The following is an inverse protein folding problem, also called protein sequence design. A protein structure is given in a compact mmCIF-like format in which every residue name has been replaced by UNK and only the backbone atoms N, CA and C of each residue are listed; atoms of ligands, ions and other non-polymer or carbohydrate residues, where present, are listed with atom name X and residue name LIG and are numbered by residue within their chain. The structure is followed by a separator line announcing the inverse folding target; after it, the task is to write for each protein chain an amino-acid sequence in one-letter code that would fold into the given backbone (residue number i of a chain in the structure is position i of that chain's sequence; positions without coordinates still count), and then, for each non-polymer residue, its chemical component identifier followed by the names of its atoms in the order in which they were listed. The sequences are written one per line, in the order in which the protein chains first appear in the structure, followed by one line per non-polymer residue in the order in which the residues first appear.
data_IF_840314859757
#
_entry.id   IF_840314859757
#
_cell.length_a   1.000
_cell.length_b   1.000
_cell.length_c   1.000
_cell.angle_alpha   90.00
_cell.angle_beta   90.00
_cell.angle_gamma   90.00
#
_symmetry.space_group_name_H-M   'P 1'
#
loop_
_entity.id
_entity.type
_entity.pdbx_description
1 polymer ?
#
# COMPACT_ATOMS: atom_id res chain seq x y z
N UNK A 1 16.17 -38.07 34.32
CA UNK A 1 15.13 -38.19 33.07
C UNK A 1 14.06 -37.30 33.18
N UNK A 2 14.37 -36.59 34.76
CA UNK A 2 12.45 -36.15 35.25
C UNK A 2 12.88 -34.36 34.39
N UNK A 3 13.99 -33.66 35.01
CA UNK A 3 14.40 -32.14 34.79
C UNK A 3 14.40 -32.36 33.21
N UNK A 4 14.52 -32.77 32.24
CA UNK A 4 14.04 -32.95 30.39
C UNK A 4 12.68 -32.81 30.48
N UNK A 5 12.22 -33.66 31.06
CA UNK A 5 10.49 -33.26 30.77
C UNK A 5 10.01 -32.39 31.10
N UNK A 6 10.44 -31.77 32.34
CA UNK A 6 9.71 -30.68 33.05
C UNK A 6 10.14 -29.27 32.64
N UNK A 7 11.42 -29.17 31.75
CA UNK A 7 11.64 -28.33 30.69
C UNK A 7 10.85 -28.01 29.32
N UNK A 8 10.51 -29.31 29.04
CA UNK A 8 9.98 -29.63 27.39
C UNK A 8 8.26 -29.12 27.94
N UNK A 9 7.84 -29.57 28.68
CA UNK A 9 6.34 -29.18 29.08
C UNK A 9 5.98 -27.60 29.55
N UNK A 10 7.04 -27.09 29.94
CA UNK A 10 6.85 -25.39 30.26
C UNK A 10 7.03 -24.48 29.41
N UNK A 11 8.26 -25.12 28.45
CA UNK A 11 8.15 -24.44 27.47
C UNK A 11 6.80 -24.68 25.99
N UNK A 12 5.95 -26.06 26.26
CA UNK A 12 5.05 -26.19 25.46
C UNK A 12 4.09 -25.39 26.05
N UNK A 13 3.68 -25.37 27.09
CA UNK A 13 2.56 -24.49 28.17
C UNK A 13 3.14 -22.88 27.73
N UNK A 14 4.43 -23.00 27.77
CA UNK A 14 4.52 -20.88 27.35
C UNK A 14 4.05 -20.67 25.97
N UNK A 15 4.55 -21.85 24.83
CA UNK A 15 4.03 -21.67 23.11
C UNK A 15 2.76 -21.96 23.38
N UNK A 16 2.06 -22.51 24.23
CA UNK A 16 0.73 -22.66 23.87
C UNK A 16 -0.02 -21.17 23.98
N UNK A 17 0.17 -21.00 25.15
CA UNK A 17 -0.37 -19.10 25.61
C UNK A 17 0.19 -18.35 25.12
N UNK A 18 1.37 -18.56 24.29
CA UNK A 18 1.69 -17.28 23.35
C UNK A 18 0.80 -17.51 22.16
N UNK A 19 0.86 -18.61 21.62
CA UNK A 19 -0.07 -19.00 20.37
C UNK A 19 -1.62 -18.57 20.74
N UNK A 20 -2.34 -19.23 21.78
CA UNK A 20 -3.49 -18.53 22.01
C UNK A 20 -3.79 -17.16 22.30
N UNK A 21 -2.85 -16.14 22.49
CA UNK A 21 -2.64 -14.47 22.85
C UNK A 21 -2.59 -14.15 21.25
N UNK A 22 -1.80 -15.30 20.39
CA UNK A 22 -1.77 -14.59 19.03
C UNK A 22 -2.56 -15.12 17.99
N UNK A 23 -3.75 -15.84 18.41
CA UNK A 23 -5.01 -16.36 17.85
C UNK A 23 -6.12 -15.24 18.41
N UNK A 24 -5.96 -14.83 19.20
CA UNK A 24 -7.18 -13.91 19.81
C UNK A 24 -7.31 -12.61 19.07
N UNK A 25 -5.90 -12.63 18.37
CA UNK A 25 -6.11 -11.11 17.88
C UNK A 25 -5.35 -11.03 16.55
N UNK A 26 -6.63 -12.64 15.72
CA UNK A 26 -5.40 -13.03 14.30
C UNK A 26 -7.28 -12.35 13.89
N UNK A 27 -6.62 -11.88 12.33
CA UNK A 27 -7.29 -11.43 11.47
C UNK A 27 -8.41 -12.61 10.47
N UNK A 28 -9.53 -12.40 10.02
CA UNK A 28 -10.45 -13.40 9.51
C UNK A 28 -9.51 -14.25 8.38
N UNK A 29 -8.68 -13.90 7.78
CA UNK A 29 -7.91 -14.45 7.39
C UNK A 29 -7.02 -15.38 7.59
N UNK A 30 -6.91 -14.94 8.77
CA UNK A 30 -5.94 -16.18 10.06
C UNK A 30 -6.84 -16.92 10.92
N UNK A 31 -7.87 -16.82 10.35
CA UNK A 31 -8.78 -17.76 11.39
C UNK A 31 -8.57 -19.31 11.23
N UNK A 32 -8.19 -19.83 10.11
CA UNK A 32 -8.18 -21.65 9.21
C UNK A 32 -6.54 -21.66 10.09
N UNK A 33 -5.23 -20.73 9.47
CA UNK A 33 -4.06 -20.88 10.47
C UNK A 33 -4.28 -21.35 12.17
N UNK A 34 -5.20 -20.27 12.78
CA UNK A 34 -5.34 -20.45 14.30
C UNK A 34 -6.34 -21.90 14.30
N UNK A 35 -7.24 -22.21 13.68
CA UNK A 35 -8.31 -23.47 13.55
C UNK A 35 -7.00 -24.83 13.51
N UNK A 36 -6.37 -24.74 12.60
CA UNK A 36 -5.48 -25.73 12.51
C UNK A 36 -4.13 -26.18 13.29
N UNK A 37 -3.59 -24.87 14.03
CA UNK A 37 -3.01 -24.80 15.18
C UNK A 37 -3.53 -25.50 16.73
N UNK A 38 -4.68 -24.73 17.02
CA UNK A 38 -5.34 -25.33 17.84
C UNK A 38 -5.93 -26.60 17.71
N UNK A 39 -6.49 -27.08 16.87
CA UNK A 39 -6.88 -28.42 17.05
C UNK A 39 -5.88 -29.97 16.86
N UNK A 40 -4.43 -28.79 16.57
CA UNK A 40 -3.05 -30.15 16.94
C UNK A 40 -2.39 -30.06 18.10
N UNK A 41 -2.54 -29.00 19.16
CA UNK A 41 -2.52 -28.87 20.24
C UNK A 41 -3.62 -29.59 20.66
N UNK A 42 -4.56 -29.49 20.83
CA UNK A 42 -5.50 -30.50 21.32
C UNK A 42 -5.59 -32.30 20.73
N UNK A 43 -5.16 -32.48 20.12
CA UNK A 43 -4.51 -33.75 19.09
C UNK A 43 -2.68 -34.25 20.45
N UNK A 44 -2.46 -32.42 20.18
CA UNK A 44 -0.70 -33.41 21.17
C UNK A 44 -1.34 -33.56 22.83
N UNK A 45 -2.09 -32.76 23.47
CA UNK A 45 -2.62 -32.45 24.60
C UNK A 45 -3.51 -33.54 25.18
N UNK A 46 -4.55 -34.69 23.64
CA UNK A 46 -5.05 -35.74 24.40
C UNK A 46 -4.46 -36.92 23.96
N UNK A 47 -2.87 -37.10 23.49
CA UNK A 47 -2.08 -38.12 22.95
C UNK A 47 -1.39 -38.50 25.00
N UNK A 48 -1.69 -37.83 25.39
CA UNK A 48 -0.71 -37.96 26.76
C UNK A 48 -2.14 -37.74 27.75
N UNK A 49 -2.73 -39.40 27.81
CA UNK A 49 -3.98 -39.74 29.33
C UNK A 49 -3.03 -38.68 30.54
N UNK A 50 -4.02 -38.85 31.30
CA UNK A 50 -4.48 -37.97 32.36
C UNK A 50 -3.61 -36.51 32.34
N UNK A 51 -3.09 -36.05 31.36
CA UNK A 51 -2.75 -34.58 30.80
C UNK A 51 -3.02 -33.25 31.98
N UNK A 52 -4.20 -33.76 32.05
CA UNK A 52 -5.01 -32.88 32.87
C UNK A 52 -4.29 -32.84 34.26
N UNK A 53 -4.60 -34.03 35.02
CA UNK A 53 -4.01 -34.51 36.36
C UNK A 53 -2.56 -34.62 36.38
N UNK A 54 -1.71 -34.99 35.36
CA UNK A 54 -0.36 -34.64 35.43
C UNK A 54 0.01 -33.13 35.61
N UNK A 55 -0.61 -32.49 35.03
CA UNK A 55 -0.60 -30.97 34.65
C UNK A 55 -1.06 -30.56 36.41
N UNK A 56 -2.04 -30.86 37.53
CA UNK A 56 -2.02 -30.64 38.44
C UNK A 56 -0.67 -31.22 39.60
N UNK A 57 -0.91 -32.19 39.27
CA UNK A 57 0.33 -33.38 39.98
C UNK A 57 1.41 -32.34 39.52
N UNK A 58 2.04 -31.62 38.62
CA UNK A 58 2.96 -30.64 38.23
C UNK A 58 3.36 -29.61 39.21
N UNK A 59 1.98 -28.73 38.65
CA UNK A 59 1.60 -27.29 39.75
C UNK A 59 1.75 -27.41 40.88
N UNK A 60 1.28 -29.18 41.36
CA UNK A 60 1.30 -29.20 43.02
C UNK A 60 2.73 -29.73 43.28
N UNK A 61 3.49 -29.95 42.45
CA UNK A 61 4.97 -30.58 42.84
C UNK A 61 5.90 -29.27 42.93
N UNK A 62 5.61 -28.38 41.69
CA UNK A 62 6.24 -27.65 41.95
C UNK A 62 6.52 -26.33 42.59
N UNK A 63 4.82 -26.44 43.72
CA UNK A 63 4.76 -25.73 44.88
C UNK A 63 5.21 -26.06 45.84
N UNK A 64 5.15 -27.93 45.76
CA UNK A 64 5.86 -28.85 47.11
C UNK A 64 7.36 -28.41 46.98
N UNK A 65 8.29 -28.52 45.77
CA UNK A 65 9.99 -28.22 45.50
C UNK A 65 10.02 -26.56 45.92
N UNK A 66 9.27 -25.25 45.81
CA UNK A 66 9.21 -24.28 46.80
C UNK A 66 8.81 -24.67 48.50
N UNK A 67 8.58 -25.78 49.11
CA UNK A 67 8.25 -25.84 50.05
C UNK A 67 8.84 -27.36 50.59
N UNK A 68 9.76 -27.57 49.85
CA UNK A 68 10.86 -28.83 50.33
C UNK A 68 10.40 -30.13 50.87
N UNK A 69 9.29 -30.78 50.32
CA UNK A 69 8.66 -32.07 50.47
C UNK A 69 8.78 -33.30 49.09
N UNK A 70 9.75 -34.24 49.30
CA UNK A 70 10.09 -35.17 48.29
C UNK A 70 8.71 -36.03 48.06
N UNK A 71 8.12 -35.97 47.20
CA UNK A 71 7.29 -37.68 46.83
C UNK A 71 8.03 -37.95 45.31
N UNK A 72 8.06 -39.30 45.12
CA UNK A 72 8.42 -40.04 43.79
C UNK A 72 7.56 -40.42 43.67
N UNK A 73 6.64 -40.60 42.48
CA UNK A 73 6.08 -41.21 41.71
C UNK A 73 6.12 -41.31 39.89
N UNK A 74 6.91 -42.66 40.04
CA UNK A 74 7.15 -42.89 38.40
C UNK A 74 5.98 -43.60 37.75
N UNK A 75 5.37 -42.89 37.51
CA UNK A 75 4.09 -43.72 36.05
C UNK A 75 4.66 -43.59 34.94
N UNK A 76 4.60 -45.24 33.92
CA UNK A 76 5.03 -44.92 32.71
C UNK A 76 3.87 -44.39 31.88
N UNK A 77 4.19 -43.74 31.05
CA UNK A 77 4.01 -42.61 30.06
C UNK A 77 2.98 -43.23 29.06
N UNK A 78 1.85 -44.25 28.84
CA UNK A 78 1.25 -44.57 27.27
C UNK A 78 0.72 -43.41 26.68
N UNK A 79 1.88 -42.94 25.37
CA UNK A 79 1.42 -42.20 24.93
C UNK A 79 1.13 -42.37 23.51
N UNK A 80 -0.08 -41.77 23.14
CA UNK A 80 -0.71 -42.25 21.69
C UNK A 80 0.12 -41.70 20.70
N UNK A 81 0.71 -42.57 20.26
CA UNK A 81 1.96 -41.77 19.12
C UNK A 81 1.22 -41.45 17.59
N UNK A 82 0.56 -41.88 17.33
CA UNK A 82 -0.90 -41.60 16.14
C UNK A 82 -1.04 -40.07 16.38
N UNK A 83 -1.91 -39.91 17.12
CA UNK A 83 -2.51 -38.47 17.53
C UNK A 83 -1.30 -37.54 18.20
N UNK A 84 -0.27 -37.96 18.97
CA UNK A 84 0.67 -36.91 18.83
C UNK A 84 1.87 -36.60 17.55
N UNK A 85 1.63 -37.40 16.65
CA UNK A 85 2.30 -37.26 15.03
C UNK A 85 1.10 -36.33 14.36
N UNK A 86 -0.13 -36.52 14.15
CA UNK A 86 -0.60 -35.77 13.74
C UNK A 86 -1.12 -34.63 14.34
N UNK A 87 -1.07 -34.20 15.37
CA UNK A 87 -1.03 -32.61 16.27
C UNK A 87 0.10 -32.33 15.85
N UNK A 88 1.15 -32.52 15.61
CA UNK A 88 2.64 -32.16 15.52
C UNK A 88 2.46 -31.62 13.70
N UNK A 89 2.01 -32.51 12.95
CA UNK A 89 1.64 -31.93 11.19
C UNK A 89 0.87 -30.73 11.73
N UNK A 90 -0.43 -30.85 12.15
CA UNK A 90 -1.74 -29.78 12.04
C UNK A 90 -0.75 -28.41 12.75
N UNK A 91 -0.03 -28.18 13.52
CA UNK A 91 1.03 -27.31 13.86
C UNK A 91 1.29 -26.95 13.33
N UNK A 92 2.33 -27.60 12.35
CA UNK A 92 3.47 -27.07 11.36
C UNK A 92 2.43 -26.47 9.91
N UNK A 93 1.82 -27.40 9.76
CA UNK A 93 0.58 -26.94 8.45
C UNK A 93 0.19 -25.42 8.85
N UNK A 94 -0.63 -25.25 9.96
CA UNK A 94 -0.74 -23.71 10.77
C UNK A 94 0.27 -22.92 10.54
N UNK A 95 1.61 -23.11 11.38
CA UNK A 95 2.49 -22.03 10.73
C UNK A 95 2.97 -21.96 10.02
N UNK A 96 2.85 -22.93 8.55
CA UNK A 96 3.31 -22.53 7.79
C UNK A 96 1.98 -22.01 6.84
N UNK A 97 1.42 -22.16 7.07
CA UNK A 97 -0.19 -21.05 6.48
C UNK A 97 0.13 -19.73 6.95
N UNK A 98 0.33 -19.52 8.38
CA UNK A 98 -0.05 -18.14 8.57
C UNK A 98 1.46 -17.53 8.35
N UNK A 99 2.51 -17.82 7.80
CA UNK A 99 3.55 -17.45 7.24
C UNK A 99 3.33 -17.13 5.98
N UNK A 100 2.66 -18.01 5.11
CA UNK A 100 2.50 -17.72 3.90
C UNK A 100 1.28 -16.95 4.07
N UNK A 101 0.32 -16.31 4.73
CA UNK A 101 -0.71 -15.00 4.66
C UNK A 101 -0.22 -14.02 5.02
N UNK A 102 0.98 -13.86 6.07
CA UNK A 102 1.69 -12.79 5.99
C UNK A 102 2.51 -12.11 5.12
N UNK A 103 2.92 -13.23 3.98
CA UNK A 103 3.62 -12.69 2.63
C UNK A 103 2.34 -12.44 1.75
N UNK A 104 1.45 -12.04 2.05
CA UNK A 104 0.38 -11.38 1.03
C UNK A 104 0.54 -10.27 1.11
N UNK A 105 0.95 -9.76 -0.39
CA UNK A 105 0.34 -8.28 -0.60
C UNK A 105 -1.15 -8.00 -0.79
N UNK A 106 -1.79 -6.94 -0.39
CA UNK A 106 -3.07 -6.47 -0.71
C UNK A 106 -2.55 -5.36 -1.60
N UNK A 107 -3.08 -5.24 -2.97
CA UNK A 107 -2.83 -4.47 -3.90
C UNK A 107 -3.89 -3.32 -4.43
N UNK A 108 -3.87 -2.42 -4.37
CA UNK A 108 -4.75 -1.22 -4.65
C UNK A 108 -4.81 -1.25 -5.95
N UNK A 109 -5.84 -1.47 -6.94
CA UNK A 109 -5.57 -1.94 -8.50
C UNK A 109 -6.55 -0.34 -8.77
N UNK A 110 -6.24 0.84 -9.54
CA UNK A 110 -7.42 2.08 -9.81
C UNK A 110 -7.30 1.90 -11.24
N UNK A 111 -8.66 1.82 -11.88
CA UNK A 111 -8.85 1.40 -13.15
C UNK A 111 -9.44 2.20 -13.99
N UNK A 112 -9.35 2.99 -15.33
CA UNK A 112 -10.40 3.98 -15.70
C UNK A 112 -10.13 4.06 -17.50
N UNK A 113 -9.42 2.94 -17.69
CA UNK A 113 -9.07 2.83 -19.68
C UNK A 113 -9.16 1.47 -19.38
N UNK A 114 -8.88 0.86 -18.93
CA UNK A 114 -8.31 -0.75 -19.09
C UNK A 114 -8.57 -1.64 -18.11
N UNK A 115 -9.62 -2.57 -17.95
CA UNK A 115 -9.83 -3.89 -17.03
C UNK A 115 -8.43 -4.66 -16.57
N UNK A 116 -7.29 -4.39 -16.91
CA UNK A 116 -6.11 -4.99 -16.47
C UNK A 116 -6.23 -5.60 -15.04
N UNK A 117 -6.16 -6.67 -14.73
CA UNK A 117 -5.88 -7.23 -13.38
C UNK A 117 -4.37 -7.86 -13.14
N UNK A 118 -3.53 -7.08 -12.21
CA UNK A 118 -2.11 -7.63 -12.08
C UNK A 118 -2.53 -9.39 -11.64
N UNK A 119 -3.23 -9.30 -11.20
CA UNK A 119 -3.27 -11.01 -10.46
C UNK A 119 -3.40 -11.84 -11.84
N UNK A 120 -3.64 -11.41 -12.94
CA UNK A 120 -4.03 -12.17 -14.18
C UNK A 120 -2.44 -12.98 -14.37
N UNK A 121 -2.30 -14.03 -14.82
CA UNK A 121 -1.54 -14.89 -15.24
C UNK A 121 -0.93 -14.43 -16.11
N UNK A 122 0.55 -14.32 -16.20
CA UNK A 122 1.47 -13.51 -17.37
C UNK A 122 1.55 -12.19 -17.44
N UNK A 123 0.86 -11.03 -16.14
CA UNK A 123 0.58 -9.89 -16.39
C UNK A 123 1.95 -9.06 -15.35
N UNK A 124 2.61 -9.94 -14.69
CA UNK A 124 3.83 -9.91 -14.07
C UNK A 124 5.10 -10.66 -14.69
N UNK A 125 6.36 -9.46 -15.35
CA UNK A 125 7.45 -9.83 -15.35
C UNK A 125 8.22 -10.23 -14.23
N UNK A 126 8.96 -11.46 -14.25
CA UNK A 126 10.18 -11.53 -13.02
C UNK A 126 9.61 -11.31 -11.34
N UNK A 127 8.04 -11.61 -11.52
CA UNK A 127 7.95 -12.06 -9.94
C UNK A 127 7.72 -13.65 -9.86
N UNK A 128 8.54 -14.37 -9.24
CA UNK A 128 8.42 -14.80 -8.43
C UNK A 128 7.30 -15.09 -7.13
N UNK A 129 6.49 -14.33 -7.44
CA UNK A 129 5.68 -14.61 -6.53
C UNK A 129 4.33 -15.51 -7.10
N UNK A 130 4.01 -16.36 -6.21
CA UNK A 130 3.31 -17.25 -6.64
C UNK A 130 1.93 -16.74 -6.52
N UNK A 131 0.66 -17.32 -7.60
CA UNK A 131 -0.24 -16.35 -7.60
C UNK A 131 -1.46 -16.05 -6.58
N UNK A 132 -1.21 -16.94 -5.47
CA UNK A 132 -1.81 -17.22 -3.96
C UNK A 132 -1.18 -15.55 -3.12
N UNK A 133 0.26 -14.96 -3.45
CA UNK A 133 0.11 -14.39 -2.82
C UNK A 133 -0.24 -12.53 -3.02
N UNK A 134 -0.87 -12.34 -4.36
CA UNK A 134 -1.59 -11.39 -4.53
C UNK A 134 -3.11 -11.30 -4.44
N UNK A 135 -4.00 -10.40 -3.23
CA UNK A 135 -4.81 -10.41 -3.42
C UNK A 135 -5.42 -8.70 -4.22
N UNK A 136 -5.72 -8.41 -4.63
CA UNK A 136 -6.42 -7.38 -5.73
C UNK A 136 -7.87 -6.92 -5.07
N UNK A 137 -8.19 -5.18 -5.17
CA UNK A 137 -8.68 -4.40 -4.64
C UNK A 137 -8.72 -3.61 -5.67
N UNK A 138 -9.75 -3.58 -6.47
CA UNK A 138 -10.07 -2.79 -7.75
C UNK A 138 -10.84 -1.62 -7.33
N UNK A 139 -10.73 -0.81 -8.04
CA UNK A 139 -11.55 1.14 -8.24
C UNK A 139 -11.59 0.69 -9.86
N UNK A 140 -13.11 0.36 -10.06
CA UNK A 140 -13.45 0.08 -11.51
C UNK A 140 -14.21 0.86 -12.14
N UNK A 141 -13.90 2.18 -12.43
CA UNK A 141 -14.89 3.48 -12.97
C UNK A 141 -14.54 3.70 -14.61
N UNK A 142 -13.99 2.44 -15.41
CA UNK A 142 -13.80 2.11 -16.88
C UNK A 142 -15.02 2.48 -17.68
N UNK A 143 -15.94 2.40 -17.29
CA UNK A 143 -17.23 2.64 -17.82
C UNK A 143 -17.71 3.95 -18.05
N UNK A 144 -17.64 4.80 -16.83
CA UNK A 144 -17.42 5.90 -16.74
C UNK A 144 -16.45 6.74 -17.62
N UNK A 145 -15.50 6.43 -18.43
CA UNK A 145 -14.92 7.22 -18.82
C UNK A 145 -14.59 6.47 -20.44
N UNK A 146 -14.87 5.13 -20.56
CA UNK A 146 -15.76 5.02 -21.80
C UNK A 146 -16.34 5.74 -22.71
N UNK A 147 -17.77 6.11 -21.73
CA UNK A 147 -18.33 7.56 -22.36
C UNK A 147 -17.98 8.92 -22.27
N UNK A 148 -16.93 8.69 -22.09
CA UNK A 148 -15.89 9.96 -21.55
C UNK A 148 -15.80 10.92 -22.86
N UNK A 149 -16.59 11.37 -23.33
CA UNK A 149 -16.51 12.88 -23.67
C UNK A 149 -17.04 13.64 -23.21
N UNK A 150 -17.57 13.53 -21.54
CA UNK A 150 -17.80 14.47 -20.74
C UNK A 150 -17.98 13.90 -19.44
N UNK A 151 -16.80 14.29 -18.85
CA UNK A 151 -17.02 14.10 -17.12
C UNK A 151 -17.69 14.78 -16.78
N UNK A 152 -19.27 14.76 -16.29
CA UNK A 152 -20.06 15.26 -15.56
C UNK A 152 -19.96 16.07 -13.82
N UNK A 153 -20.80 16.69 -13.46
CA UNK A 153 -20.71 16.72 -12.06
C UNK A 153 -20.87 15.91 -10.99
N UNK A 154 -22.18 14.99 -11.78
CA UNK A 154 -22.62 13.93 -11.04
C UNK A 154 -21.62 12.51 -11.70
N UNK A 155 -21.22 12.66 -12.18
CA UNK A 155 -19.69 11.44 -12.63
C UNK A 155 -18.85 11.55 -12.03
N UNK A 156 -18.33 12.40 -11.51
CA UNK A 156 -16.89 13.15 -10.93
C UNK A 156 -17.48 12.52 -9.50
N UNK A 157 -18.36 13.41 -8.84
CA UNK A 157 -19.16 12.93 -7.59
C UNK A 157 -19.12 11.56 -7.33
N UNK A 158 -19.32 10.48 -8.16
CA UNK A 158 -19.85 9.50 -7.99
C UNK A 158 -18.40 8.68 -7.74
N UNK A 159 -17.70 8.91 -8.83
CA UNK A 159 -15.75 8.63 -8.91
C UNK A 159 -15.16 8.84 -7.48
N UNK A 160 -15.60 10.32 -7.00
CA UNK A 160 -15.03 10.74 -5.82
C UNK A 160 -15.91 9.36 -5.10
N UNK A 161 -16.73 9.26 -4.39
CA UNK A 161 -17.19 8.30 -3.79
C UNK A 161 -16.76 6.92 -3.64
N UNK A 162 -16.85 6.73 -4.45
CA UNK A 162 -16.25 5.09 -4.92
C UNK A 162 -14.40 4.92 -4.58
N UNK A 163 -13.89 5.97 -4.87
CA UNK A 163 -12.53 6.29 -4.43
C UNK A 163 -12.04 6.05 -3.07
N UNK A 164 -13.22 6.53 -2.54
CA UNK A 164 -12.97 7.33 -1.11
C UNK A 164 -13.18 5.81 -0.24
N UNK A 165 -14.44 5.30 -0.69
CA UNK A 165 -15.04 3.70 0.22
C UNK A 165 -13.94 2.84 -0.14
N UNK A 166 -14.12 2.87 -1.45
CA UNK A 166 -12.69 1.30 -1.58
C UNK A 166 -11.31 1.65 -1.27
N UNK A 167 -10.91 2.85 -0.68
CA UNK A 167 -9.75 3.00 -0.44
C UNK A 167 -10.08 2.86 0.99
N UNK A 168 -10.60 3.43 1.84
CA UNK A 168 -11.11 3.04 2.76
C UNK A 168 -11.23 1.73 3.74
N UNK A 169 -12.00 1.37 2.72
CA UNK A 169 -12.09 -0.16 2.61
C UNK A 169 -10.56 -1.36 2.43
N UNK A 170 -9.87 -0.85 1.17
CA UNK A 170 -8.46 -1.51 1.29
C UNK A 170 -7.48 -1.69 2.50
N UNK A 171 -7.58 0.24 3.07
CA UNK A 171 -6.88 0.08 4.46
C UNK A 171 -7.22 -0.63 5.67
N UNK A 172 -8.32 -0.80 5.64
CA UNK A 172 -9.53 -1.41 6.58
C UNK A 172 -8.75 -3.32 6.90
N UNK A 173 -9.30 -3.88 5.37
CA UNK A 173 -8.75 -5.01 5.16
C UNK A 173 -7.67 -5.33 4.71
N UNK A 174 -6.40 -4.68 4.70
CA UNK A 174 -5.10 -4.79 4.39
C UNK A 174 -4.27 -4.16 5.53
N UNK A 175 -4.89 -4.19 6.97
CA UNK A 175 -4.09 -3.42 7.98
C UNK A 175 -2.65 -4.61 8.58
N UNK A 176 -3.22 -5.54 8.73
CA UNK A 176 -1.62 -6.20 8.96
C UNK A 176 -1.36 -7.28 7.66
N UNK A 177 -1.22 -6.25 6.43
CA UNK A 177 -0.93 -7.03 5.19
C UNK A 177 0.10 -5.97 4.71
N UNK A 178 1.08 -6.72 4.02
CA UNK A 178 1.77 -5.63 3.10
C UNK A 178 1.25 -5.64 1.75
N UNK A 179 0.94 -3.63 1.66
CA UNK A 179 0.08 -3.23 0.86
C UNK A 179 1.06 -2.77 -0.46
N UNK A 180 0.42 -3.11 -1.29
CA UNK A 180 0.98 -2.59 -3.02
C UNK A 180 -0.09 -1.80 -3.50
N UNK A 181 0.28 -0.66 -4.76
CA UNK A 181 -0.26 -0.04 -5.53
C UNK A 181 0.10 -0.31 -7.29
N UNK A 182 -0.81 -0.40 -7.76
CA UNK A 182 -0.90 -0.13 -8.79
C UNK A 182 -2.20 0.67 -9.69
N UNK A 183 -2.01 1.02 -10.84
CA UNK A 183 -3.51 1.89 -11.69
C UNK A 183 -3.20 1.94 -13.32
N UNK A 184 -4.03 2.05 -13.89
CA UNK A 184 -4.32 2.59 -15.23
C UNK A 184 -5.15 4.04 -14.67
N UNK A 185 -5.07 5.59 -14.52
CA UNK A 185 -6.10 6.21 -14.13
C UNK A 185 -5.87 7.54 -14.57
N UNK A 186 -6.80 8.47 -14.93
CA UNK A 186 -6.49 9.79 -14.82
C UNK A 186 -5.76 10.15 -13.43
N UNK A 187 -5.44 11.37 -14.12
CA UNK A 187 -4.05 11.78 -12.61
C UNK A 187 -4.44 12.30 -11.58
N UNK A 188 -5.67 13.30 -11.99
CA UNK A 188 -6.27 14.25 -10.77
C UNK A 188 -6.86 13.04 -9.86
N UNK A 189 -7.56 11.66 -10.41
CA UNK A 189 -8.09 10.91 -9.48
C UNK A 189 -7.36 10.12 -8.84
N UNK A 190 -6.02 9.89 -9.23
CA UNK A 190 -5.23 9.37 -8.98
C UNK A 190 -4.72 9.66 -7.73
N UNK A 191 -3.82 11.25 -7.83
CA UNK A 191 -3.93 12.23 -6.67
C UNK A 191 -4.66 12.49 -5.55
N UNK A 192 -5.97 11.97 -5.85
CA UNK A 192 -7.17 11.90 -5.09
C UNK A 192 -7.04 11.08 -4.31
N UNK A 193 -7.34 9.82 -4.85
CA UNK A 193 -6.89 8.44 -4.11
C UNK A 193 -5.74 8.34 -3.49
N UNK A 194 -4.51 8.86 -3.81
CA UNK A 194 -3.12 9.40 -2.59
C UNK A 194 -3.84 9.73 -1.40
N UNK A 195 -5.04 10.70 -2.05
CA UNK A 195 -4.87 11.65 0.03
C UNK A 195 -5.93 10.78 0.83
N UNK A 196 -6.08 10.01 0.44
CA UNK A 196 -6.73 8.95 1.18
C UNK A 196 -5.73 7.91 2.11
N UNK A 197 -4.77 7.94 1.18
CA UNK A 197 -3.50 6.81 1.87
C UNK A 197 -2.28 7.48 2.48
N UNK A 198 -2.45 8.71 2.85
CA UNK A 198 -1.86 9.53 3.14
C UNK A 198 -1.02 8.98 4.58
N UNK A 199 -1.91 8.03 5.82
CA UNK A 199 -1.10 7.77 6.92
C UNK A 199 -0.95 5.82 6.75
N UNK A 200 -0.91 5.66 5.53
CA UNK A 200 -0.98 3.72 4.94
C UNK A 200 0.84 3.74 4.06
N UNK A 201 1.32 3.15 5.06
CA UNK A 201 2.48 2.61 4.36
C UNK A 201 2.54 1.71 2.85
N UNK A 202 2.90 2.15 1.65
CA UNK A 202 2.85 1.38 0.56
C UNK A 202 4.14 1.04 0.80
N UNK A 203 4.04 -0.65 0.84
CA UNK A 203 5.25 -2.18 0.58
C UNK A 203 5.82 -1.65 -1.07
N UNK A 204 5.02 -1.78 -1.74
CA UNK A 204 5.22 -1.80 -3.20
C UNK A 204 4.72 -0.88 -4.14
N UNK A 205 5.46 -0.57 -5.16
CA UNK A 205 4.64 -0.25 -6.49
C UNK A 205 4.80 -0.94 -7.69
N UNK A 206 3.81 -1.40 -8.31
CA UNK A 206 3.76 -1.38 -9.74
C UNK A 206 3.08 -0.96 -10.80
N UNK A 207 3.96 -0.85 -11.68
CA UNK A 207 3.67 0.11 -12.86
C UNK A 207 3.56 -0.32 -14.58
N UNK A 208 2.68 -0.67 -15.38
CA UNK A 208 2.55 -0.79 -16.06
C UNK A 208 3.39 -0.77 -17.51
N UNK A 209 4.46 -1.50 -18.11
CA UNK A 209 5.32 -1.15 -19.02
C UNK A 209 4.23 -1.31 -20.51
N UNK A 210 3.88 -0.10 -21.17
CA UNK A 210 3.32 -0.69 -22.22
C UNK A 210 4.19 -1.31 -23.60
N UNK A 211 5.33 -1.42 -23.36
CA UNK A 211 6.43 -1.60 -24.96
C UNK A 211 5.99 -3.55 -23.90
N UNK A 212 6.69 -3.52 -22.91
CA UNK A 212 6.45 -5.65 -22.56
C UNK A 212 4.70 -5.95 -22.19
N UNK A 213 3.92 -4.83 -22.30
CA UNK A 213 2.33 -5.26 -21.87
C UNK A 213 2.34 -5.94 -20.98
N UNK A 214 3.29 -5.58 -20.13
CA UNK A 214 3.58 -6.49 -18.33
C UNK A 214 3.83 -5.50 -17.15
N UNK A 215 3.02 -5.75 -16.26
CA UNK A 215 3.71 -5.20 -14.89
C UNK A 215 5.06 -5.30 -14.65
N UNK A 216 5.81 -4.46 -13.80
CA UNK A 216 7.14 -4.31 -12.57
C UNK A 216 6.77 -3.62 -11.69
N UNK A 217 7.41 -3.86 -10.53
CA UNK A 217 7.55 -3.61 -9.69
C UNK A 217 9.01 -2.85 -8.95
N UNK A 218 8.94 -1.18 -8.98
CA UNK A 218 9.55 -0.74 -8.30
C UNK A 218 10.59 -1.35 -7.38
N UNK A 219 12.14 -1.08 -7.70
CA UNK A 219 13.37 -1.74 -7.04
C UNK A 219 13.32 -1.32 -5.67
N UNK A 220 13.22 -1.55 -4.64
CA UNK A 220 13.58 -1.74 -3.45
C UNK A 220 15.12 -1.46 -3.13
N UNK A 221 15.72 -0.50 -2.30
CA UNK A 221 17.11 -0.24 -2.24
C UNK A 221 16.97 -1.33 -0.84
N UNK A 222 18.23 -1.96 -1.58
CA UNK A 222 19.18 -2.68 -0.49
C UNK A 222 20.10 -1.86 0.14
N UNK A 223 20.10 -1.92 1.43
CA UNK A 223 20.84 -1.17 2.34
C UNK A 223 22.81 -1.43 1.97
N UNK A 224 23.39 -2.64 1.17
CA UNK A 224 24.36 -2.94 1.07
C UNK A 224 24.53 -2.43 -0.60
N UNK A 225 23.93 -2.13 -1.13
CA UNK A 225 24.26 -1.73 -2.11
C UNK A 225 24.12 -0.05 -2.45
N UNK A 226 25.08 0.47 -3.34
CA UNK A 226 26.13 1.48 -3.10
C UNK A 226 24.80 2.85 -4.12
N UNK A 227 24.98 3.61 -3.77
CA UNK A 227 23.64 4.93 -3.57
C UNK A 227 23.85 4.64 -5.65
N UNK A 228 22.61 4.44 -5.63
CA UNK A 228 22.11 4.50 -6.98
C UNK A 228 21.67 6.10 -7.49
N UNK A 229 22.22 6.07 -8.37
CA UNK A 229 21.78 7.77 -9.13
C UNK A 229 21.27 7.48 -10.37
N UNK A 230 20.03 8.42 -10.08
CA UNK A 230 18.89 8.58 -11.19
C UNK A 230 18.79 10.23 -11.38
N UNK A 231 18.33 10.37 -12.75
CA UNK A 231 18.09 12.01 -12.62
C UNK A 231 17.77 12.61 -12.22
N UNK A 232 18.08 13.45 -11.44
CA UNK A 232 17.56 14.88 -10.73
C UNK A 232 16.45 15.50 -11.57
N UNK A 233 15.26 16.13 -10.95
CA UNK A 233 14.13 16.95 -11.37
C UNK A 233 14.97 18.13 -11.47
N UNK A 234 14.81 18.97 -12.65
CA UNK A 234 15.39 20.38 -13.03
C UNK A 234 14.01 21.39 -12.33
N UNK A 235 13.97 22.05 -12.17
CA UNK A 235 13.14 23.90 -11.39
C UNK A 235 13.24 24.66 -12.64
N UNK A 236 12.60 25.13 -13.69
CA UNK A 236 12.34 26.25 -14.21
C UNK A 236 11.21 27.22 -14.11
N UNK A 237 11.52 28.51 -13.48
CA UNK A 237 10.63 29.15 -13.59
C UNK A 237 10.03 30.03 -14.54
N UNK A 238 8.91 30.57 -15.27
CA UNK A 238 8.89 31.39 -16.20
C UNK A 238 7.97 32.37 -15.65
N UNK A 239 8.23 33.41 -14.51
CA UNK A 239 7.62 34.17 -13.61
C UNK A 239 7.89 35.65 -13.91
N UNK A 240 7.10 36.25 -13.58
CA UNK A 240 7.26 37.55 -13.89
C UNK A 240 6.68 38.89 -13.07
N UNK A 241 5.48 37.67 -12.07
CA UNK A 241 4.59 38.55 -11.06
C UNK A 241 4.39 37.94 -10.06
N UNK A 242 5.17 38.47 -8.78
CA UNK A 242 5.38 38.18 -7.39
C UNK A 242 3.85 38.22 -6.46
N UNK A 243 2.82 39.19 -7.51
CA UNK A 243 1.49 39.32 -6.85
C UNK A 243 0.62 38.56 -7.36
N UNK A 244 1.02 37.04 -8.65
CA UNK A 244 -0.06 36.29 -8.47
C UNK A 244 -0.38 35.62 -7.89
N UNK A 245 -1.96 35.55 -7.50
CA UNK A 245 -2.73 34.75 -7.05
C UNK A 245 -3.29 33.33 -7.55
N UNK A 246 -2.69 32.98 -8.38
CA UNK A 246 -2.87 31.56 -9.70
C UNK A 246 -1.30 31.21 -10.42
N UNK A 247 -0.66 30.26 -10.07
CA UNK A 247 0.39 29.72 -10.20
C UNK A 247 0.27 28.26 -11.07
N UNK A 248 0.58 27.64 -12.42
CA UNK A 248 0.44 26.53 -13.10
C UNK A 248 1.73 26.11 -12.83
N UNK A 249 1.63 24.77 -12.30
CA UNK A 249 2.83 23.65 -12.23
C UNK A 249 2.69 22.51 -13.09
N UNK A 250 3.22 22.56 -14.08
CA UNK A 250 3.75 21.69 -15.21
C UNK A 250 4.70 20.53 -14.71
N UNK A 251 4.28 19.30 -14.46
CA UNK A 251 5.35 18.01 -14.52
C UNK A 251 5.85 17.06 -15.45
N UNK A 252 6.86 17.04 -15.86
CA UNK A 252 7.02 17.01 -17.20
C UNK A 252 8.63 15.57 -16.49
N UNK A 253 7.35 14.08 -16.58
CA UNK A 253 8.28 13.04 -16.17
C UNK A 253 8.06 11.49 -16.93
N UNK A 254 6.91 11.41 -17.62
CA UNK A 254 7.02 10.69 -18.40
C UNK A 254 7.17 11.21 -20.39
N UNK A 255 6.81 12.05 -20.11
CA UNK A 255 6.97 13.07 -21.60
C UNK A 255 7.00 14.87 -21.29
N UNK A 256 7.49 15.65 -22.35
CA UNK A 256 7.77 17.17 -21.88
C UNK A 256 5.91 17.52 -22.33
N UNK A 257 6.20 18.50 -21.13
CA UNK A 257 4.65 19.56 -21.84
C UNK A 257 5.08 20.52 -22.09
N UNK A 258 4.74 21.00 -23.38
CA UNK A 258 5.55 22.00 -24.49
C UNK A 258 3.92 23.53 -23.81
N UNK A 259 4.57 24.36 -24.58
CA UNK A 259 3.97 25.90 -24.02
C UNK A 259 2.79 25.71 -25.20
N UNK A 260 2.48 25.24 -26.03
CA UNK A 260 1.44 24.68 -26.54
C UNK A 260 0.40 23.73 -25.68
N UNK A 261 1.04 22.81 -25.59
CA UNK A 261 -0.23 21.96 -23.82
C UNK A 261 -0.41 23.35 -23.22
N UNK A 262 0.20 24.30 -22.73
CA UNK A 262 -0.75 25.14 -21.84
C UNK A 262 -0.90 26.49 -22.43
N UNK A 263 -1.56 26.51 -23.60
CA UNK A 263 -2.32 27.64 -23.81
C UNK A 263 -3.39 28.12 -23.29
N UNK A 264 -4.34 27.12 -22.41
CA UNK A 264 -6.12 27.83 -21.84
C UNK A 264 -5.10 28.08 -20.12
N UNK A 265 -3.70 28.51 -19.74
CA UNK A 265 -3.21 29.18 -18.41
C UNK A 265 -2.50 30.63 -19.55
N UNK A 266 -2.87 30.70 -20.57
CA UNK A 266 -2.01 31.56 -20.76
C UNK A 266 -2.56 33.32 -20.08
N UNK A 267 -1.06 33.72 -19.06
CA UNK A 267 -1.21 35.12 -18.39
C UNK A 267 -1.52 34.54 -17.19
N UNK A 268 -0.85 33.47 -16.58
CA UNK A 268 -0.43 32.75 -15.70
C UNK A 268 0.71 32.18 -15.55
N UNK A 269 1.63 33.03 -14.07
CA UNK A 269 3.00 32.25 -14.28
C UNK A 269 3.06 30.44 -14.00
N UNK A 270 3.89 30.38 -14.64
CA UNK A 270 4.73 28.86 -15.48
C UNK A 270 5.74 28.59 -14.36
N UNK A 271 5.64 27.38 -13.66
CA UNK A 271 6.51 26.63 -12.75
C UNK A 271 6.58 25.40 -13.54
N UNK A 272 8.15 24.88 -14.17
CA UNK A 272 8.10 23.73 -14.79
C UNK A 272 8.95 22.82 -14.08
N UNK A 273 8.47 22.10 -13.70
CA UNK A 273 9.21 20.38 -13.19
C UNK A 273 9.48 19.34 -13.79
N UNK A 274 10.53 18.97 -13.98
CA UNK A 274 10.65 17.77 -14.80
C UNK A 274 12.45 17.06 -15.11
N UNK A 275 11.90 16.18 -15.46
CA UNK A 275 13.43 15.42 -16.14
C UNK A 275 14.01 16.66 -17.13
N UNK A 276 15.21 16.08 -17.48
CA UNK A 276 15.72 16.75 -19.13
C UNK A 276 15.37 15.89 -20.02
N UNK A 277 15.09 15.03 -20.01
CA UNK A 277 14.88 14.20 -21.14
C UNK A 277 13.55 12.79 -20.53
N UNK A 278 12.38 13.67 -20.52
CA UNK A 278 11.32 12.90 -20.11
C UNK A 278 11.01 11.70 -20.83
N UNK A 279 10.89 10.51 -20.35
CA UNK A 279 10.68 9.01 -21.01
C UNK A 279 9.23 7.97 -20.23
N UNK A 280 9.07 7.30 -20.48
CA UNK A 280 8.08 6.25 -20.01
C UNK A 280 9.00 5.31 -19.27
N UNK A 281 9.30 4.86 -18.62
CA UNK A 281 9.36 3.81 -17.40
C UNK A 281 10.70 4.28 -16.60
N UNK A 282 10.68 5.32 -16.49
CA UNK A 282 11.90 6.39 -16.33
C UNK A 282 12.01 6.04 -14.40
N UNK A 283 11.11 6.13 -13.73
CA UNK A 283 10.97 5.95 -12.35
C UNK A 283 11.16 4.17 -12.00
N UNK A 284 12.59 3.92 -11.28
CA UNK A 284 12.82 2.36 -11.21
C UNK A 284 12.93 2.00 -9.62
N UNK A 285 13.20 3.28 -9.07
CA UNK A 285 13.14 2.91 -7.41
C UNK A 285 12.00 3.23 -7.06
N UNK A 286 11.66 2.66 -5.24
CA UNK A 286 10.98 3.35 -4.47
C UNK A 286 11.40 4.45 -3.96
N UNK A 287 12.93 4.70 -3.80
CA UNK A 287 13.43 5.97 -3.18
C UNK A 287 13.42 6.98 -4.17
N UNK A 288 13.68 6.81 -5.20
CA UNK A 288 12.98 7.62 -6.92
C UNK A 288 11.92 8.51 -6.55
N UNK A 289 11.49 7.24 -6.57
CA UNK A 289 9.44 8.21 -6.33
C UNK A 289 9.15 8.86 -5.56
N UNK A 290 9.89 8.55 -4.20
CA UNK A 290 10.04 9.26 -2.82
C UNK A 290 10.44 10.63 -2.99
N UNK A 291 11.70 10.62 -3.70
CA UNK A 291 12.63 11.92 -3.33
C UNK A 291 11.65 13.04 -4.81
N UNK A 292 10.86 12.23 -5.95
CA UNK A 292 10.37 13.16 -6.98
C UNK A 292 9.32 13.61 -6.07
N UNK A 293 8.60 12.99 -5.52
CA UNK A 293 7.39 13.17 -4.90
C UNK A 293 7.45 14.68 -3.79
N UNK A 294 8.44 14.01 -3.04
CA UNK A 294 8.56 15.12 -1.79
C UNK A 294 9.82 16.05 -2.55
N UNK A 295 10.14 16.28 -3.46
CA UNK A 295 10.51 17.59 -4.24
C UNK A 295 9.71 18.60 -5.11
N UNK A 296 8.86 17.86 -5.46
CA UNK A 296 7.43 18.31 -6.17
C UNK A 296 6.79 18.69 -5.20
N UNK A 297 6.33 18.60 -4.13
CA UNK A 297 5.54 18.67 -3.20
C UNK A 297 6.37 20.02 -1.77
N UNK A 298 7.32 20.03 -1.90
CA UNK A 298 8.04 20.95 -1.13
C UNK A 298 8.43 22.24 -2.02
N UNK A 299 8.44 22.23 -3.29
CA UNK A 299 8.55 22.95 -4.38
C UNK A 299 7.01 24.10 -4.30
N UNK A 300 5.77 22.85 -4.59
CA UNK A 300 4.85 23.85 -4.23
C UNK A 300 4.44 24.55 -2.70
N UNK A 301 5.22 24.22 -1.89
CA UNK A 301 4.48 24.74 -0.68
C UNK A 301 5.62 26.01 -0.55
N UNK A 302 6.60 25.57 -1.55
CA UNK A 302 7.50 27.32 -0.85
C UNK A 302 7.10 28.01 -1.81
N UNK A 303 6.03 27.99 -2.76
CA UNK A 303 5.56 29.03 -3.50
C UNK A 303 5.12 30.09 -2.56
N UNK A 304 4.46 29.88 -1.95
CA UNK A 304 3.82 30.63 -0.79
C UNK A 304 4.16 31.48 -0.26
N UNK A 305 5.91 31.21 -0.28
CA UNK A 305 7.13 32.39 0.39
C UNK A 305 7.17 33.13 -0.82
N UNK A 306 7.40 32.99 -1.93
CA UNK A 306 7.49 33.76 -3.18
C UNK A 306 6.98 34.42 -3.87
N UNK A 307 5.53 34.10 -3.57
CA UNK A 307 3.67 34.66 -4.20
C UNK A 307 3.40 34.55 -2.62
N UNK A 308 3.20 35.48 -2.04
CA UNK A 308 2.46 35.68 -0.66
C UNK A 308 0.75 35.32 -1.01
N UNK A 309 0.61 35.65 -1.67
CA UNK A 309 -0.85 36.34 -2.63
C UNK A 309 -1.29 35.01 -3.29
N UNK A 310 -0.72 33.41 -3.04
CA UNK A 310 -1.00 32.95 -3.93
C UNK A 310 -1.87 31.55 -3.13
N UNK A 311 -3.19 31.89 -4.31
CA UNK A 311 -4.37 31.09 -3.42
C UNK A 311 -4.51 29.99 -4.31
N UNK A 312 -4.24 29.55 -5.35
CA UNK A 312 -4.74 28.46 -6.28
C UNK A 312 -3.09 27.72 -6.96
N UNK A 313 -2.80 26.77 -6.93
CA UNK A 313 -1.83 26.11 -7.48
C UNK A 313 -2.81 25.28 -9.05
N UNK A 314 -2.60 25.30 -10.27
CA UNK A 314 -2.94 24.15 -11.18
C UNK A 314 -1.71 23.65 -11.69
N UNK A 315 -2.26 22.34 -10.71
CA UNK A 315 -1.02 21.28 -11.30
C UNK A 315 -1.41 20.09 -12.57
N UNK A 316 -0.85 20.35 -13.61
CA UNK A 316 -0.54 19.47 -14.74
C UNK A 316 0.22 18.33 -14.84
N UNK A 317 0.31 17.31 -15.40
CA UNK A 317 1.40 16.56 -15.09
C UNK A 317 1.41 15.29 -16.30
N UNK A 318 2.77 15.14 -16.60
CA UNK A 318 2.86 13.89 -17.57
C UNK A 318 3.41 13.19 -16.81
N UNK A 319 2.62 12.59 -15.51
CA UNK A 319 3.66 11.44 -14.58
C UNK A 319 3.20 9.98 -14.57
N UNK A 320 3.60 9.12 -14.26
CA UNK A 320 3.20 7.47 -13.92
C UNK A 320 1.99 7.62 -12.93
N UNK A 321 1.58 6.42 -12.94
CA UNK A 321 0.23 6.13 -11.49
C UNK A 321 1.09 6.23 -10.64
N UNK A 322 2.35 5.71 -10.04
CA UNK A 322 3.11 5.84 -8.96
C UNK A 322 3.50 6.93 -8.27
N UNK A 323 3.66 7.97 -9.00
CA UNK A 323 4.28 8.91 -8.87
C UNK A 323 2.97 9.99 -8.27
N UNK A 324 1.82 9.57 -9.19
CA UNK A 324 0.23 10.38 -9.00
C UNK A 324 -0.56 10.54 -7.52
N UNK A 325 0.00 8.74 -7.52
CA UNK A 325 -0.53 8.39 -5.86
C UNK A 325 0.00 9.07 -4.73
N UNK A 326 1.37 8.81 -5.02
CA UNK A 326 2.30 9.27 -3.72
C UNK A 326 2.46 10.56 -3.91
N UNK A 327 2.23 11.56 -4.89
CA UNK A 327 2.08 13.22 -4.80
C UNK A 327 0.90 13.53 -3.90
N UNK A 328 -0.50 12.55 -4.22
CA UNK A 328 -1.33 12.87 -3.49
C UNK A 328 -1.42 12.48 -1.80
N UNK A 329 -0.24 11.15 -1.24
CA UNK A 329 0.16 10.94 0.09
C UNK A 329 0.68 11.99 0.77
N UNK A 330 1.58 12.60 0.08
CA UNK A 330 2.33 13.99 0.67
C UNK A 330 1.32 15.28 0.14
N UNK A 331 0.49 15.32 -0.25
CA UNK A 331 -0.34 16.63 -0.26
C UNK A 331 -1.20 16.48 1.24
N UNK A 332 -1.68 15.31 1.04
CA UNK A 332 -2.47 14.97 2.41
C UNK A 332 -1.72 15.53 3.38
N UNK A 333 -0.41 14.70 3.65
CA UNK A 333 -0.08 14.90 5.06
C UNK A 333 0.08 16.88 5.10
N UNK A 334 0.37 17.49 4.27
CA UNK A 334 1.05 18.88 4.69
C UNK A 334 -0.23 19.50 4.11
N UNK A 335 -1.21 18.75 3.81
CA UNK A 335 -2.40 20.07 3.38
C UNK A 335 -2.76 21.28 3.86
N UNK A 336 -2.45 21.35 4.85
CA UNK A 336 -2.85 22.95 5.46
C UNK A 336 -1.99 24.22 5.37
N UNK A 337 -0.76 23.72 4.75
CA UNK A 337 -0.01 24.35 4.38
C UNK A 337 0.10 25.42 2.84
N UNK A 338 -0.63 24.39 2.47
CA UNK A 338 -0.47 23.87 0.87
C UNK A 338 -1.57 24.83 0.15
N UNK A 339 -1.19 25.87 -1.01
CA UNK A 339 -2.36 26.52 -1.38
C UNK A 339 -3.61 25.59 -1.85
N UNK A 340 -4.81 25.82 -2.73
CA UNK A 340 -5.66 24.82 -3.34
C UNK A 340 -5.48 24.64 -4.59
N UNK A 341 -4.84 23.13 -4.65
CA UNK A 341 -4.47 22.61 -5.60
C UNK A 341 -5.37 21.85 -6.51
N UNK A 342 -5.55 22.08 -7.48
CA UNK A 342 -6.36 22.07 -8.78
C UNK A 342 -5.52 20.58 -9.75
N UNK A 343 -5.62 19.54 -10.02
CA UNK A 343 -4.73 18.67 -10.63
C UNK A 343 -5.87 18.33 -11.66
N UNK A 344 -5.25 18.65 -12.79
CA UNK A 344 -6.06 18.52 -14.80
C UNK A 344 -5.70 17.29 -15.45
N UNK A 345 -6.86 16.88 -15.88
CA UNK A 345 -6.73 15.79 -16.97
C UNK A 345 -6.22 16.20 -18.52
N UNK A 346 -5.02 15.74 -19.32
CA UNK A 346 -5.07 15.79 -19.89
C UNK A 346 -5.36 14.66 -21.21
N UNK A 347 -6.42 15.20 -22.24
CA UNK A 347 -7.15 14.61 -23.09
C UNK A 347 -6.22 15.11 -24.78
N UNK A 348 -5.84 13.98 -25.04
CA UNK A 348 -5.28 14.50 -26.36
C UNK A 348 -6.38 14.22 -27.71
N UNK A 349 -6.09 15.47 -28.43
CA UNK A 349 -6.68 15.70 -29.45
C UNK A 349 -7.96 16.93 -29.33
N UNK A 350 -8.01 17.28 -27.89
CA UNK A 350 -8.98 18.16 -27.52
C UNK A 350 -8.40 19.83 -27.44
N UNK A 351 -9.41 20.42 -27.52
CA UNK A 351 -9.14 21.86 -27.08
C UNK A 351 -10.17 22.41 -25.94
N UNK A 352 -9.57 22.98 -24.81
CA UNK A 352 -8.20 22.67 -24.37
C UNK A 352 -8.14 21.28 -24.41
N UNK A 353 -6.81 21.26 -23.82
CA UNK A 353 -6.22 20.15 -23.92
C UNK A 353 -6.48 19.40 -22.56
N UNK A 354 -6.28 20.44 -21.57
CA UNK A 354 -7.02 20.14 -19.91
C UNK A 354 -8.21 20.39 -19.63
N UNK A 355 -9.16 19.07 -19.98
CA UNK A 355 -10.48 19.50 -20.35
C UNK A 355 -11.63 19.56 -19.18
N UNK A 356 -10.71 19.32 -18.04
CA UNK A 356 -11.22 19.51 -16.58
C UNK A 356 -10.44 19.02 -15.58
N UNK A 357 -10.59 19.72 -14.17
CA UNK A 357 -9.85 19.66 -12.89
C UNK A 357 -10.17 19.20 -11.74
N UNK A 358 -9.57 18.37 -10.71
CA UNK A 358 -10.52 18.09 -9.85
C UNK A 358 -9.42 18.78 -8.89
N UNK A 359 -10.07 19.29 -7.63
CA UNK A 359 -9.49 19.63 -6.48
C UNK A 359 -8.97 18.69 -5.50
N UNK A 360 -7.57 18.60 -5.14
CA UNK A 360 -6.68 17.55 -4.30
C UNK A 360 -6.86 17.87 -2.87
N UNK A 361 -6.45 19.50 -2.80
CA UNK A 361 -6.74 20.12 -1.39
C UNK A 361 -7.97 19.40 -0.23
N UNK A 362 -7.51 19.73 0.56
CA UNK A 362 -8.85 19.44 2.25
C UNK A 362 -10.09 20.46 1.55
N UNK A 363 -10.07 21.82 1.39
CA UNK A 363 -10.84 22.11 0.92
C UNK A 363 -11.78 22.12 -0.41
N UNK A 364 -12.67 21.85 -0.16
CA UNK A 364 -13.79 21.40 -1.57
C UNK A 364 -12.78 20.11 -2.34
N UNK A 365 -12.56 19.16 -1.55
CA UNK A 365 -11.59 18.31 -1.96
C UNK A 365 -12.76 17.98 -2.85
N UNK A 366 -12.38 17.00 -4.25
CA UNK A 366 -13.30 16.34 -5.29
C UNK A 366 -14.26 17.35 -6.04
N UNK A 367 -14.07 18.25 -5.98
CA UNK A 367 -14.96 19.05 -6.70
C UNK A 367 -14.35 19.52 -8.20
N UNK A 368 -15.15 19.10 -9.23
CA UNK A 368 -14.98 19.36 -10.34
C UNK A 368 -14.50 20.65 -11.02
N UNK A 369 -13.59 21.17 -11.48
CA UNK A 369 -13.42 22.13 -12.03
C UNK A 369 -13.54 22.20 -13.54
N UNK A 370 -14.10 22.93 -14.07
CA UNK A 370 -14.47 23.18 -15.80
C UNK A 370 -13.55 24.28 -15.65
N UNK A 371 -12.01 23.92 -17.01
CA UNK A 371 -11.31 25.08 -17.47
C UNK A 371 -12.14 26.67 -18.24
#
# INVERSE_FOLDING_TARGET
MNYCLMIINIVLFILLAFLVLKIKNANKEQTPAGLLIGTGLALITSSFPDFTDKLFNFAETALSYINSVNTTQTNEMDVNIISLICGILLVLLGIYYNLNIKDRFFVLNILSKDRRLITERNNIKDLKIIDFKLREHQIDVVRMFDNANKITVNSCKYIFEEIEEKTKRFISESNDFKKAFTGMFSIPFTILAGTYLSATEIDKYFEYNRNTCKYYSLKEDKWYKKIKTYPKLTIETQSNNIQSKEIVVAVSITKNITDGDLIQFTGKDILKIGLQNPKDNVIEFREQLGDYAKLIVDTIENLKTTYPNLETVHLVGAIPSCLSIELGRKISLISNRLPMIISYHFKFGNIPKYNFGIIVTEKDKGKLIKP
#
